data_IF_470420809890
#
_entry.id   IF_470420809890
#
_cell.length_a   1.000
_cell.length_b   1.000
_cell.length_c   1.000
_cell.angle_alpha   90.00
_cell.angle_beta   90.00
_cell.angle_gamma   90.00
#
_symmetry.space_group_name_H-M   'P 1'
#
loop_
_entity.id
_entity.type
_entity.pdbx_description
1 polymer ?
#
# COMPACT_ATOMS: atom_id res chain seq x y z
N UNK A 1 27.26 -23.97 -27.24
CA UNK A 1 26.61 -23.57 -26.59
C UNK A 1 26.91 -23.09 -25.42
N UNK A 2 26.69 -21.84 -25.12
CA UNK A 2 27.47 -21.20 -23.91
C UNK A 2 26.82 -21.67 -22.63
N UNK A 3 27.35 -22.27 -21.88
CA UNK A 3 26.67 -22.93 -20.27
C UNK A 3 26.68 -21.34 -19.70
N UNK A 4 25.73 -20.87 -19.18
CA UNK A 4 25.29 -20.37 -18.61
C UNK A 4 25.80 -20.58 -16.95
N UNK A 5 26.58 -19.97 -16.12
CA UNK A 5 27.02 -20.00 -15.18
C UNK A 5 25.99 -19.82 -14.15
N UNK A 6 25.35 -20.29 -13.29
CA UNK A 6 24.18 -19.58 -12.64
C UNK A 6 24.54 -18.55 -11.59
N UNK A 7 24.20 -17.78 -12.20
CA UNK A 7 24.79 -16.39 -10.91
C UNK A 7 23.44 -16.46 -9.53
N UNK A 8 24.07 -16.75 -8.37
CA UNK A 8 23.79 -17.25 -7.29
C UNK A 8 23.17 -15.67 -6.85
N UNK A 9 22.56 -15.00 -7.40
CA UNK A 9 22.59 -13.72 -7.23
C UNK A 9 21.07 -13.67 -6.02
N UNK A 10 21.28 -13.25 -5.19
CA UNK A 10 20.37 -12.69 -4.26
C UNK A 10 19.25 -11.76 -4.91
N UNK A 11 18.02 -12.23 -5.02
CA UNK A 11 16.94 -11.91 -5.48
C UNK A 11 16.45 -11.28 -4.27
N UNK A 12 15.98 -9.60 -4.45
CA UNK A 12 14.94 -9.10 -3.48
C UNK A 12 13.54 -9.09 -4.01
N UNK A 13 13.09 -9.70 -3.45
CA UNK A 13 11.58 -9.71 -2.90
C UNK A 13 10.64 -9.48 -1.80
N UNK A 14 9.31 -9.23 -2.30
CA UNK A 14 8.38 -8.25 -1.48
C UNK A 14 7.00 -8.92 -1.74
N UNK A 15 6.16 -9.37 -0.59
CA UNK A 15 4.79 -9.44 -1.50
C UNK A 15 3.43 -8.41 -0.64
N UNK A 16 2.82 -8.45 -1.12
CA UNK A 16 1.45 -7.11 -1.11
C UNK A 16 0.57 -7.93 -0.55
N UNK A 17 -0.39 -7.48 0.31
CA UNK A 17 -1.51 -8.57 0.78
C UNK A 17 -2.93 -7.71 1.29
N UNK A 18 -3.75 -7.61 0.39
CA UNK A 18 -4.83 -6.98 0.85
C UNK A 18 -5.76 -7.95 1.44
N UNK A 19 -6.53 -7.29 2.37
CA UNK A 19 -7.06 -8.67 3.12
C UNK A 19 -8.61 -8.29 3.26
N UNK A 20 -9.32 -9.44 3.40
CA UNK A 20 -10.85 -9.05 3.28
C UNK A 20 -11.28 -8.63 4.79
N UNK A 21 -12.34 -7.54 5.07
CA UNK A 21 -13.05 -6.66 5.49
C UNK A 21 -14.31 -7.09 6.10
N UNK A 22 -14.82 -7.40 7.28
CA UNK A 22 -16.18 -7.44 7.37
C UNK A 22 -16.32 -6.59 8.76
N UNK A 23 -17.49 -6.58 9.05
CA UNK A 23 -18.10 -6.14 10.34
C UNK A 23 -19.24 -7.36 10.76
N UNK A 24 -19.49 -7.56 12.09
CA UNK A 24 -20.37 -8.64 12.54
C UNK A 24 -21.99 -7.75 12.79
N UNK A 25 -21.86 -6.67 12.61
CA UNK A 25 -22.99 -5.64 12.38
C UNK A 25 -23.11 -5.39 11.18
N UNK A 26 -24.18 -6.01 10.20
CA UNK A 26 -23.97 -5.89 8.96
C UNK A 26 -24.57 -4.19 8.43
N UNK A 27 -25.75 -3.38 9.72
CA UNK A 27 -25.68 -2.50 9.18
C UNK A 27 -24.84 -1.17 9.28
N UNK A 28 -23.88 -1.54 9.93
CA UNK A 28 -22.44 -0.72 10.40
C UNK A 28 -21.18 -0.99 9.21
N UNK A 29 -21.62 -1.62 8.37
CA UNK A 29 -20.54 -1.99 7.66
C UNK A 29 -20.16 -1.21 6.15
N UNK A 30 -19.36 -0.46 6.28
CA UNK A 30 -18.60 0.32 5.17
C UNK A 30 -17.08 -0.19 4.94
N UNK A 31 -17.00 -0.85 4.11
CA UNK A 31 -15.49 -1.33 4.36
C UNK A 31 -14.48 -0.52 4.12
N UNK A 32 -14.73 0.74 3.34
CA UNK A 32 -13.63 2.01 3.31
C UNK A 32 -13.19 2.70 4.61
N UNK A 33 -14.84 2.91 5.45
CA UNK A 33 -14.93 3.64 6.84
C UNK A 33 -13.89 2.44 7.63
N UNK A 34 -14.21 0.85 7.65
CA UNK A 34 -13.76 -0.03 8.24
C UNK A 34 -11.96 -0.14 7.96
N UNK A 35 -11.18 -0.14 6.80
CA UNK A 35 -10.23 -0.35 6.47
C UNK A 35 -9.26 1.10 6.93
N UNK A 36 -9.66 2.50 7.11
CA UNK A 36 -9.46 3.56 7.83
C UNK A 36 -9.26 3.23 9.41
N UNK A 37 -10.24 2.52 10.22
CA UNK A 37 -10.31 2.43 11.24
C UNK A 37 -9.45 1.40 11.26
N UNK A 38 -8.99 0.26 11.04
CA UNK A 38 -8.06 -0.83 11.26
C UNK A 38 -6.75 0.07 11.11
N UNK A 39 -6.17 0.40 10.08
CA UNK A 39 -5.29 1.23 9.76
C UNK A 39 -4.77 2.68 11.08
N UNK A 40 -5.94 3.42 10.83
CA UNK A 40 -6.12 4.34 11.84
C UNK A 40 -5.94 3.71 13.43
N UNK A 41 -5.63 2.53 13.90
CA UNK A 41 -5.72 2.40 15.04
C UNK A 41 -4.10 1.80 15.42
N UNK A 42 -3.50 2.12 14.72
CA UNK A 42 -2.26 1.66 14.40
C UNK A 42 -1.01 3.10 14.91
N UNK A 43 -1.20 3.50 16.06
CA UNK A 43 -0.25 4.77 15.90
C UNK A 43 1.08 4.58 16.35
N UNK A 44 1.81 3.41 16.48
CA UNK A 44 2.88 3.56 16.48
C UNK A 44 4.27 4.14 15.33
N UNK A 45 4.28 4.69 14.89
CA UNK A 45 5.35 4.86 13.51
C UNK A 45 6.18 5.00 14.43
N UNK A 46 6.94 4.38 13.68
CA UNK A 46 8.70 4.24 13.62
C UNK A 46 9.65 5.05 12.86
N UNK A 47 8.83 5.82 11.40
CA UNK A 47 9.21 7.00 10.59
C UNK A 47 8.39 7.70 10.62
N UNK A 48 7.82 8.35 11.88
CA UNK A 48 6.93 9.79 11.84
C UNK A 48 7.00 10.61 10.69
N UNK A 49 8.27 10.90 9.55
CA UNK A 49 8.65 11.60 9.07
C UNK A 49 8.41 10.89 7.39
N UNK A 50 8.53 9.69 7.28
CA UNK A 50 8.17 9.01 6.00
C UNK A 50 6.81 9.42 5.70
N UNK A 51 6.13 9.36 4.16
CA UNK A 51 5.08 9.37 3.57
C UNK A 51 5.34 8.44 2.30
N UNK A 52 4.09 7.90 2.05
CA UNK A 52 4.10 7.92 0.53
C UNK A 52 4.56 8.57 -0.29
N UNK A 53 5.00 8.42 -1.65
CA UNK A 53 5.59 9.16 -2.66
C UNK A 53 4.57 8.57 -4.04
N UNK A 54 3.41 9.31 -3.87
CA UNK A 54 2.92 9.32 -5.18
C UNK A 54 3.30 9.84 -6.68
N UNK A 55 4.45 10.33 -6.94
CA UNK A 55 5.03 11.10 -7.80
C UNK A 55 5.08 10.21 -9.55
N UNK A 56 5.28 8.76 -9.06
CA UNK A 56 5.06 7.76 -10.35
C UNK A 56 3.80 7.21 -10.71
N UNK A 57 2.97 7.70 -9.68
CA UNK A 57 1.05 7.32 -9.74
C UNK A 57 0.60 8.29 -10.88
N UNK A 58 -0.06 7.41 -11.47
CA UNK A 58 -0.91 8.01 -12.52
C UNK A 58 -2.28 7.14 -12.63
N UNK A 59 -3.55 6.62 -11.95
CA UNK A 59 -4.51 6.06 -12.33
C UNK A 59 -5.12 6.75 -13.87
N UNK A 60 -4.71 7.43 -14.25
CA UNK A 60 -5.53 8.22 -14.99
C UNK A 60 -5.03 7.29 -16.34
N UNK A 61 -3.70 7.24 -16.50
CA UNK A 61 -3.52 6.29 -17.63
C UNK A 61 -3.35 4.72 -17.57
N UNK A 62 -4.09 4.21 -18.79
CA UNK A 62 -4.88 2.96 -18.73
C UNK A 62 -3.40 2.62 -19.71
N UNK A 63 -3.28 0.86 -19.36
CA UNK A 63 -1.68 0.16 -19.45
C UNK A 63 -2.52 -0.35 -21.40
N UNK A 64 -3.60 -0.25 -21.74
CA UNK A 64 -4.40 0.14 -22.88
C UNK A 64 -3.86 1.19 -24.03
N UNK A 65 -3.32 1.81 -23.63
CA UNK A 65 -2.80 3.55 -23.95
C UNK A 65 -3.80 4.54 -24.40
N UNK A 66 -4.65 4.36 -23.66
CA UNK A 66 -5.51 5.83 -23.73
C UNK A 66 -5.47 6.56 -22.03
N UNK A 67 -5.69 7.69 -22.21
CA UNK A 67 -5.86 8.39 -20.89
C UNK A 67 -7.39 8.86 -20.40
N UNK A 68 -7.59 8.89 -19.16
CA UNK A 68 -9.15 8.99 -18.90
C UNK A 68 -9.27 10.87 -18.03
N UNK A 69 -9.79 11.52 -18.43
CA UNK A 69 -10.39 12.55 -17.74
C UNK A 69 -10.38 12.59 -16.43
N UNK A 70 -9.86 13.47 -15.44
CA UNK A 70 -9.80 13.16 -13.59
C UNK A 70 -8.94 14.01 -13.18
N UNK A 71 -8.74 13.87 -11.47
CA UNK A 71 -8.04 14.43 -11.22
C UNK A 71 -6.97 13.69 -10.25
N UNK A 72 -5.84 13.36 -10.32
CA UNK A 72 -5.29 12.51 -9.67
C UNK A 72 -5.39 12.89 -8.40
N UNK A 73 -5.53 12.01 -7.19
CA UNK A 73 -5.66 11.64 -5.68
C UNK A 73 -4.00 12.54 -5.09
N UNK A 74 -4.18 13.25 -4.45
CA UNK A 74 -2.73 14.03 -3.79
C UNK A 74 -2.89 13.81 -2.62
N UNK A 75 -2.90 12.74 -1.54
CA UNK A 75 -2.97 13.59 -0.32
C UNK A 75 -2.05 14.19 0.41
N UNK A 76 -2.84 14.96 1.02
CA UNK A 76 -1.93 16.60 1.97
C UNK A 76 -1.11 15.40 2.94
N UNK A 77 0.19 15.75 3.22
CA UNK A 77 1.28 15.24 4.33
C UNK A 77 0.16 14.42 5.56
N UNK A 78 -0.40 15.01 6.01
CA UNK A 78 -1.20 14.27 7.09
C UNK A 78 -2.47 13.28 6.89
N UNK A 79 -3.31 13.67 5.67
CA UNK A 79 -3.71 12.25 5.07
C UNK A 79 -2.96 11.04 4.76
N UNK A 80 -2.11 11.52 3.72
CA UNK A 80 -0.73 10.68 3.65
C UNK A 80 -0.51 9.67 4.79
N UNK A 81 -0.27 10.21 6.14
CA UNK A 81 0.23 9.29 7.24
C UNK A 81 -0.94 9.31 7.87
N UNK A 82 -1.83 9.21 7.41
CA UNK A 82 -3.19 8.39 7.75
C UNK A 82 -3.44 7.26 7.28
N UNK A 83 -3.41 7.28 5.76
CA UNK A 83 -3.79 6.36 5.13
C UNK A 83 -2.34 5.19 5.39
N UNK A 84 -1.31 5.77 5.12
CA UNK A 84 0.05 4.81 5.12
C UNK A 84 1.13 4.60 6.60
N UNK A 85 1.12 3.76 6.81
CA UNK A 85 2.14 3.79 7.91
C UNK A 85 3.80 2.54 7.91
N UNK A 86 4.26 3.39 7.71
CA UNK A 86 5.56 2.57 7.66
C UNK A 86 5.98 2.04 8.99
N UNK A 87 6.20 0.68 9.24
CA UNK A 87 6.12 -0.59 10.45
C UNK A 87 7.61 -0.43 11.13
N UNK A 88 7.61 -0.78 12.64
CA UNK A 88 9.23 -1.43 12.71
C UNK A 88 9.40 -2.11 11.81
N UNK A 89 9.26 -2.88 11.53
CA UNK A 89 10.01 -4.13 11.05
C UNK A 89 10.10 -3.78 9.11
N UNK A 90 10.09 -2.89 9.11
CA UNK A 90 10.35 -2.25 7.88
C UNK A 90 8.75 -2.59 6.64
N UNK A 91 8.15 -2.86 7.11
CA UNK A 91 6.92 -3.07 6.21
C UNK A 91 6.31 -1.58 6.56
N UNK A 92 4.77 -1.47 4.66
CA UNK A 92 4.22 -0.71 4.78
C UNK A 92 2.52 -1.42 5.55
N UNK A 93 1.85 -0.49 6.02
CA UNK A 93 0.18 -0.90 6.52
C UNK A 93 -0.66 0.27 6.02
N UNK A 94 -1.39 0.15 5.18
CA UNK A 94 -1.99 1.22 4.70
C UNK A 94 -3.67 0.91 3.75
N UNK A 95 -4.39 1.59 3.23
CA UNK A 95 -5.39 1.35 3.53
C UNK A 95 -5.70 1.79 1.36
N UNK A 96 -5.70 0.29 0.37
CA UNK A 96 -6.25 -0.06 -0.41
C UNK A 96 -7.61 0.40 -1.00
N UNK A 97 -8.15 1.19 -1.19
CA UNK A 97 -9.46 1.40 -1.77
C UNK A 97 -11.05 0.87 -0.40
N UNK A 98 -11.29 -0.19 -0.75
CA UNK A 98 -11.97 -1.09 0.81
C UNK A 98 -11.15 -2.06 1.54
N UNK A 99 -9.62 -1.78 1.34
CA UNK A 99 -9.16 -2.64 1.87
C UNK A 99 -7.86 -2.60 3.07
N UNK A 100 -7.76 -2.83 4.52
CA UNK A 100 -6.33 -2.55 4.57
C UNK A 100 -5.33 -3.95 3.84
N UNK A 101 -4.11 -3.93 3.79
CA UNK A 101 -3.14 -4.00 3.16
C UNK A 101 -1.91 -4.12 4.11
N UNK A 102 -0.82 -4.49 4.10
CA UNK A 102 0.35 -4.95 3.94
C UNK A 102 1.34 -5.07 3.45
N UNK A 103 2.05 -4.69 3.16
CA UNK A 103 3.47 -5.06 2.03
C UNK A 103 4.26 -5.11 3.29
N UNK A 104 5.14 -6.57 3.22
CA UNK A 104 6.25 -7.02 3.79
C UNK A 104 7.65 -6.16 3.34
N UNK A 105 8.58 -5.75 4.21
CA UNK A 105 9.72 -4.76 4.03
C UNK A 105 10.58 -6.17 2.63
N UNK A 106 11.24 -5.00 2.08
CA UNK A 106 12.48 -6.04 0.88
C UNK A 106 13.33 -7.08 1.74
N UNK A 107 13.12 -8.26 1.02
CA UNK A 107 13.62 -8.86 1.87
C UNK A 107 14.90 -10.26 1.12
N UNK A 108 15.69 -10.68 1.08
CA UNK A 108 17.23 -11.35 0.19
C UNK A 108 16.80 -13.07 0.82
#
# INVERSE_FOLDING_TARGET
MKEQTPTNSVRVLGTETEFGIASRDASAMDPVSGSFAVIGHYQNLAAPTAIWDYENENPLVDARGFEVEGERERPNPDYNRQLNKVLANGGRLYVDGAHPEYSTPECS
#
